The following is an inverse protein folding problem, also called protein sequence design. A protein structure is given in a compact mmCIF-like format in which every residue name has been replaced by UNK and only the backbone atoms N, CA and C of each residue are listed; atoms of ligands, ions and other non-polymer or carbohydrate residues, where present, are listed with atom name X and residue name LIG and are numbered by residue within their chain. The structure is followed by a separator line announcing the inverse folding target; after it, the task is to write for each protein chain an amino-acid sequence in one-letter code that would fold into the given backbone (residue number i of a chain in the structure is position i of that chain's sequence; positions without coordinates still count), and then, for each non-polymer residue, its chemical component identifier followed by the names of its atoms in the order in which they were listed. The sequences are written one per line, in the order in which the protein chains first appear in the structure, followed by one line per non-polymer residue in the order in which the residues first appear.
data_IF_042909009582
#
_entry.id   IF_042909009582
#
_cell.length_a   1.000
_cell.length_b   1.000
_cell.length_c   1.000
_cell.angle_alpha   90.00
_cell.angle_beta   90.00
_cell.angle_gamma   90.00
#
_symmetry.space_group_name_H-M   'P 1'
#
loop_
_entity.id
_entity.type
_entity.pdbx_description
1 polymer ?
#
# COMPACT_ATOMS: atom_id res chain seq x y z
N UNK A 1 -52.38 26.43 23.13
CA UNK A 1 -51.22 25.31 22.40
C UNK A 1 -51.86 24.59 22.20
N UNK A 2 -51.35 24.47 21.04
CA UNK A 2 -51.73 23.43 19.68
C UNK A 2 -50.58 21.95 19.84
N UNK A 3 -51.28 21.01 20.16
CA UNK A 3 -50.65 20.02 20.04
C UNK A 3 -50.77 18.82 19.16
N UNK A 4 -50.48 18.21 18.02
CA UNK A 4 -50.43 17.19 16.83
C UNK A 4 -50.16 15.99 17.62
N UNK A 5 -49.92 14.91 18.22
CA UNK A 5 -49.86 14.05 18.88
C UNK A 5 -50.04 12.50 18.58
N UNK A 6 -49.24 11.24 19.21
CA UNK A 6 -50.09 10.12 19.27
C UNK A 6 -50.89 9.44 17.69
N UNK A 7 -49.47 9.62 16.53
CA UNK A 7 -50.10 9.47 15.26
C UNK A 7 -50.84 9.29 15.00
N UNK A 8 -51.59 11.25 15.03
CA UNK A 8 -52.40 11.94 13.88
C UNK A 8 -52.23 12.13 12.91
N UNK A 9 -53.18 12.03 12.06
CA UNK A 9 -53.04 12.48 10.47
C UNK A 9 -53.92 13.40 9.94
N UNK A 10 -53.51 14.39 9.84
CA UNK A 10 -54.12 16.04 9.91
C UNK A 10 -53.63 16.68 8.62
N UNK A 11 -54.94 16.55 7.59
CA UNK A 11 -54.83 17.08 6.40
C UNK A 11 -55.34 18.78 6.64
N UNK A 12 -55.11 19.90 6.67
CA UNK A 12 -55.41 20.90 6.58
C UNK A 12 -55.20 21.31 5.62
N UNK A 13 -55.82 23.03 5.41
CA UNK A 13 -55.96 24.08 4.46
C UNK A 13 -56.70 24.91 4.53
N UNK A 14 -56.31 26.18 4.35
CA UNK A 14 -56.85 27.44 4.62
C UNK A 14 -56.49 28.88 3.85
N UNK A 15 -56.92 29.95 3.82
CA UNK A 15 -56.80 31.00 3.43
C UNK A 15 -55.03 31.95 3.85
N UNK A 16 -55.92 31.55 5.18
CA UNK A 16 -54.72 32.22 6.24
C UNK A 16 -53.92 30.90 6.62
N UNK A 17 -52.93 31.23 8.14
CA UNK A 17 -52.36 29.76 8.00
C UNK A 17 -53.47 28.66 8.90
N UNK A 18 -52.83 27.47 7.74
CA UNK A 18 -53.31 26.49 7.76
C UNK A 18 -53.69 25.18 9.40
N UNK A 19 -52.46 25.84 9.78
CA UNK A 19 -52.51 25.09 10.85
C UNK A 19 -52.11 26.72 11.90
N UNK A 20 -52.69 26.85 12.82
CA UNK A 20 -52.51 28.27 13.97
C UNK A 20 -52.68 27.82 15.64
N UNK A 21 -51.60 28.55 16.15
CA UNK A 21 -51.36 28.38 17.58
C UNK A 21 -50.97 29.95 18.20
N UNK A 22 -52.17 30.42 18.94
CA UNK A 22 -51.88 31.50 20.06
C UNK A 22 -50.38 31.28 20.90
N UNK A 23 -50.05 30.21 21.06
CA UNK A 23 -48.84 30.12 21.85
C UNK A 23 -48.14 28.87 20.89
N UNK A 24 -47.63 28.34 22.05
CA UNK A 24 -46.80 26.52 21.73
C UNK A 24 -47.16 26.25 20.83
N UNK A 25 -46.77 25.68 19.54
CA UNK A 25 -47.12 24.40 18.98
C UNK A 25 -46.10 23.07 19.09
N UNK A 26 -46.35 21.94 18.88
CA UNK A 26 -46.35 20.39 19.32
C UNK A 26 -46.47 19.30 18.54
N UNK A 27 -46.08 19.42 17.14
CA UNK A 27 -46.27 17.87 16.02
C UNK A 27 -45.07 17.06 16.55
N UNK A 28 -45.80 16.32 17.24
CA UNK A 28 -44.94 14.87 17.69
C UNK A 28 -45.73 13.78 17.23
N UNK A 29 -44.37 12.49 16.54
CA UNK A 29 -45.21 11.30 16.11
C UNK A 29 -46.23 11.41 15.30
N UNK A 30 -46.44 11.80 14.22
CA UNK A 30 -47.67 12.37 13.51
C UNK A 30 -47.54 13.25 12.02
N UNK A 31 -48.58 12.40 11.29
CA UNK A 31 -48.15 13.07 9.62
C UNK A 31 -48.91 14.14 9.90
N UNK A 32 -48.07 15.48 9.15
CA UNK A 32 -49.45 16.56 8.60
C UNK A 32 -48.98 17.55 7.69
N UNK A 33 -50.07 17.54 6.92
CA UNK A 33 -49.92 18.39 5.31
C UNK A 33 -51.01 19.53 5.50
N UNK A 34 -50.31 20.32 5.43
CA UNK A 34 -50.88 21.94 5.99
C UNK A 34 -50.63 22.95 4.46
N UNK A 35 -51.78 23.54 4.46
CA UNK A 35 -51.54 24.06 2.86
C UNK A 35 -52.44 25.85 3.08
N UNK A 36 -52.04 26.83 2.88
CA UNK A 36 -52.08 27.83 3.11
C UNK A 36 -52.21 28.93 1.93
N UNK A 37 -53.03 29.63 1.21
CA UNK A 37 -52.99 30.18 0.11
C UNK A 37 -52.99 31.61 0.22
N UNK A 38 -52.42 32.44 1.41
CA UNK A 38 -52.03 33.63 1.87
C UNK A 38 -51.23 34.08 2.74
N UNK A 39 -51.11 32.92 3.45
CA UNK A 39 -50.12 33.08 4.43
C UNK A 39 -48.86 31.74 4.82
N UNK A 40 -48.29 31.79 5.88
CA UNK A 40 -47.86 30.75 6.34
C UNK A 40 -48.24 29.13 6.00
N UNK A 41 -47.92 27.60 5.56
CA UNK A 41 -48.54 27.10 6.06
C UNK A 41 -49.09 26.44 7.36
N UNK A 42 -48.12 26.68 8.33
CA UNK A 42 -47.73 26.41 10.02
C UNK A 42 -47.59 27.85 10.33
N UNK A 43 -48.05 28.38 11.47
CA UNK A 43 -47.49 29.31 12.55
C UNK A 43 -47.69 28.89 13.72
N UNK A 44 -47.15 29.73 14.45
CA UNK A 44 -47.14 29.65 16.29
C UNK A 44 -46.55 30.91 16.76
N UNK A 45 -47.42 31.63 17.63
CA UNK A 45 -46.99 32.81 18.46
C UNK A 45 -45.97 33.07 19.35
N UNK A 46 -45.36 31.80 19.54
CA UNK A 46 -44.75 31.62 20.44
C UNK A 46 -43.50 30.53 20.32
N UNK A 47 -43.26 29.35 19.87
CA UNK A 47 -42.55 28.14 19.96
C UNK A 47 -43.00 27.35 19.22
N UNK A 48 -42.37 26.26 17.51
CA UNK A 48 -42.88 25.03 16.99
C UNK A 48 -42.02 24.19 17.28
N UNK A 49 -42.46 23.44 17.11
CA UNK A 49 -41.75 21.72 17.97
C UNK A 49 -42.14 20.84 17.38
N UNK A 50 -41.09 20.50 16.07
CA UNK A 50 -41.66 19.21 15.08
C UNK A 50 -40.58 17.81 16.16
N UNK A 51 -40.95 16.79 16.57
CA UNK A 51 -40.56 16.44 17.34
C UNK A 51 -41.04 14.78 17.20
N UNK A 52 -40.15 13.46 17.37
CA UNK A 52 -40.56 12.27 16.99
C UNK A 52 -40.51 11.91 16.02
N UNK A 53 -41.11 10.91 15.46
CA UNK A 53 -40.97 10.56 13.78
C UNK A 53 -42.14 11.10 12.78
N UNK A 54 -42.31 12.52 13.29
CA UNK A 54 -43.14 12.93 12.68
C UNK A 54 -42.72 13.28 11.34
N UNK A 55 -44.50 13.48 9.95
CA UNK A 55 -44.32 13.24 8.70
C UNK A 55 -44.87 14.83 8.75
N UNK A 56 -44.34 15.69 8.22
CA UNK A 56 -44.37 17.36 8.37
C UNK A 56 -44.35 17.48 6.81
N UNK A 57 -45.04 18.24 5.81
CA UNK A 57 -45.12 18.78 4.91
C UNK A 57 -46.16 20.22 5.14
N UNK A 58 -45.49 21.14 4.45
CA UNK A 58 -46.53 22.80 4.27
C UNK A 58 -46.00 23.19 2.93
N UNK A 59 -47.11 23.63 2.79
CA UNK A 59 -46.79 24.62 1.62
C UNK A 59 -48.06 26.07 1.89
N UNK A 60 -47.10 27.08 1.97
CA UNK A 60 -47.67 28.41 1.95
C UNK A 60 -46.98 29.46 1.00
N UNK A 61 -47.76 30.49 0.62
CA UNK A 61 -47.14 31.83 -0.54
C UNK A 61 -46.61 32.66 0.34
N UNK A 62 -47.36 33.22 1.41
CA UNK A 62 -46.15 33.82 2.75
C UNK A 62 -44.58 32.91 3.38
N UNK A 63 -44.75 31.65 2.94
CA UNK A 63 -43.77 30.99 3.79
C UNK A 63 -44.16 29.63 4.44
N UNK A 64 -43.53 28.38 4.28
CA UNK A 64 -44.20 27.03 4.88
C UNK A 64 -44.86 26.89 6.51
N UNK A 65 -43.57 27.43 6.78
CA UNK A 65 -43.50 27.42 8.85
C UNK A 65 -43.05 28.39 9.01
N UNK A 66 -43.37 29.28 10.44
CA UNK A 66 -42.72 29.78 11.49
C UNK A 66 -43.42 29.98 12.83
N UNK A 67 -42.27 30.31 13.71
CA UNK A 67 -42.90 30.72 15.12
C UNK A 67 -42.20 32.13 15.41
N UNK A 68 -42.85 32.76 16.68
CA UNK A 68 -42.14 34.09 17.36
C UNK A 68 -40.54 33.70 17.63
N UNK A 69 -40.59 32.78 18.72
CA UNK A 69 -39.36 32.85 19.57
C UNK A 69 -38.39 31.68 18.78
N UNK A 70 -39.04 30.37 18.51
CA UNK A 70 -38.38 29.65 17.72
C UNK A 70 -38.87 28.46 17.10
N UNK A 71 -38.70 28.09 15.65
CA UNK A 71 -39.06 26.54 14.99
C UNK A 71 -38.09 25.61 15.31
N UNK A 72 -37.87 24.45 15.09
CA UNK A 72 -36.83 23.45 15.56
C UNK A 72 -37.95 22.29 15.53
N UNK A 73 -36.78 21.05 15.00
CA UNK A 73 -37.16 20.06 14.70
C UNK A 73 -35.89 19.01 15.50
N UNK A 74 -36.26 17.86 16.62
CA UNK A 74 -36.16 16.87 17.34
C UNK A 74 -35.91 15.87 16.92
N UNK A 75 -35.36 15.20 16.23
CA UNK A 75 -35.25 13.59 16.15
C UNK A 75 -34.68 13.11 17.23
N UNK A 76 -35.45 11.80 17.36
CA UNK A 76 -35.54 10.59 17.94
C UNK A 76 -34.33 10.17 18.21
N UNK A 77 -33.97 9.61 19.61
CA UNK A 77 -32.22 8.88 19.68
C UNK A 77 -32.00 7.65 19.00
N UNK A 78 -30.86 8.21 17.87
CA UNK A 78 -30.30 7.32 17.16
C UNK A 78 -30.75 7.58 15.61
N UNK A 79 -32.14 7.83 15.43
CA UNK A 79 -32.73 8.16 13.96
C UNK A 79 -32.56 9.54 13.37
N UNK A 80 -32.58 9.91 12.17
CA UNK A 80 -32.66 11.09 11.63
C UNK A 80 -33.88 11.66 11.08
N UNK A 81 -34.07 13.04 10.58
CA UNK A 81 -34.89 13.58 9.83
C UNK A 81 -34.46 14.51 8.79
N UNK A 82 -35.20 14.15 7.77
CA UNK A 82 -34.44 14.81 6.50
C UNK A 82 -35.51 15.99 6.27
N UNK A 83 -35.38 17.27 5.99
CA UNK A 83 -35.41 18.32 5.85
C UNK A 83 -35.51 18.93 4.02
N UNK A 84 -36.57 19.16 3.45
CA UNK A 84 -36.59 19.63 2.03
C UNK A 84 -37.25 20.65 1.93
N UNK A 85 -36.63 21.72 1.37
CA UNK A 85 -37.52 22.87 1.50
C UNK A 85 -37.21 23.33 -0.52
N UNK A 86 -37.97 24.39 -0.86
CA UNK A 86 -38.05 24.86 -1.99
C UNK A 86 -39.87 25.89 -2.08
N UNK A 87 -39.57 25.97 -3.58
CA UNK A 87 -40.57 26.42 -4.22
C UNK A 87 -41.80 25.57 -4.28
N UNK A 88 -41.81 24.56 -4.20
CA UNK A 88 -42.80 23.29 -4.31
C UNK A 88 -41.96 22.31 -3.71
N UNK A 89 -42.75 21.01 -4.53
CA UNK A 89 -42.35 19.36 -4.32
C UNK A 89 -41.46 18.95 -5.19
N UNK A 90 -41.56 19.54 -6.47
CA UNK A 90 -40.74 19.26 -7.39
C UNK A 90 -39.34 20.09 -7.64
N UNK A 91 -39.36 21.18 -6.58
CA UNK A 91 -37.97 22.19 -6.42
C UNK A 91 -37.76 22.00 -5.31
N UNK A 92 -37.81 21.00 -4.66
CA UNK A 92 -37.46 21.15 -2.70
C UNK A 92 -36.19 20.15 -3.15
N UNK A 93 -35.01 21.31 -2.33
CA UNK A 93 -33.60 20.80 -2.17
C UNK A 93 -33.58 20.61 -0.25
N UNK A 94 -32.76 19.14 -0.04
CA UNK A 94 -32.20 19.00 0.84
C UNK A 94 -31.81 20.04 1.55
N UNK A 95 -32.06 20.48 2.69
CA UNK A 95 -31.76 21.54 3.48
C UNK A 95 -30.07 21.70 4.45
N UNK A 96 -29.19 22.21 4.00
CA UNK A 96 -27.84 21.83 4.33
C UNK A 96 -27.93 21.65 5.74
N UNK A 97 -26.97 20.37 5.91
CA UNK A 97 -26.75 19.50 7.52
C UNK A 97 -27.82 18.65 7.63
N UNK A 98 -28.87 18.55 6.58
CA UNK A 98 -29.78 17.34 6.38
C UNK A 98 -29.09 16.13 6.12
N UNK A 99 -29.22 15.02 6.87
CA UNK A 99 -30.58 15.15 7.70
C UNK A 99 -29.96 15.08 9.28
N UNK A 100 -31.00 15.99 9.29
CA UNK A 100 -30.41 16.43 10.88
C UNK A 100 -30.45 14.92 12.26
N UNK A 101 -29.39 14.84 12.45
CA UNK A 101 -29.33 14.13 14.29
C UNK A 101 -29.39 14.19 15.74
N UNK A 102 -29.54 15.74 15.44
CA UNK A 102 -29.72 16.67 16.62
C UNK A 102 -30.73 17.95 16.25
N UNK A 103 -31.05 18.62 17.41
CA UNK A 103 -32.20 19.38 17.31
C UNK A 103 -31.45 20.83 16.38
N UNK A 104 -32.38 21.15 15.96
CA UNK A 104 -31.93 22.17 14.66
C UNK A 104 -32.82 22.92 14.62
N UNK A 105 -32.23 24.37 14.64
CA UNK A 105 -33.20 25.60 14.52
C UNK A 105 -33.66 25.24 13.37
N UNK A 106 -34.99 25.82 12.43
CA UNK A 106 -35.86 26.25 11.42
C UNK A 106 -35.72 27.64 11.22
N UNK A 107 -35.18 28.90 11.90
CA UNK A 107 -35.47 30.08 11.53
C UNK A 107 -35.17 30.44 10.43
N UNK A 108 -34.56 29.61 9.59
CA UNK A 108 -34.07 30.43 8.08
C UNK A 108 -35.11 30.17 6.64
N UNK A 109 -36.14 29.02 7.13
CA UNK A 109 -36.78 28.52 6.42
C UNK A 109 -38.44 29.06 6.13
N UNK A 110 -38.41 30.27 7.37
CA UNK A 110 -40.06 31.12 7.21
C UNK A 110 -40.14 31.41 5.79
N UNK A 111 -38.99 31.87 4.72
CA UNK A 111 -39.83 32.55 3.29
C UNK A 111 -39.72 31.39 2.08
N UNK A 112 -39.71 30.16 2.57
CA UNK A 112 -39.24 29.23 1.71
C UNK A 112 -41.05 28.58 1.60
N UNK A 113 -41.64 28.20 0.23
CA UNK A 113 -42.72 28.49 0.13
C UNK A 113 -43.33 27.06 0.38
N UNK A 114 -42.14 25.81 0.23
CA UNK A 114 -42.49 24.62 0.71
C UNK A 114 -41.77 23.90 1.67
N UNK A 115 -41.63 22.95 2.91
CA UNK A 115 -41.37 22.19 3.42
C UNK A 115 -41.53 20.82 3.76
N UNK A 116 -40.87 20.08 4.14
CA UNK A 116 -41.29 18.20 3.91
C UNK A 116 -40.30 17.83 5.00
N UNK A 117 -40.27 17.34 6.24
CA UNK A 117 -39.80 16.73 7.15
C UNK A 117 -39.88 15.17 7.28
N UNK A 118 -39.03 14.27 6.78
CA UNK A 118 -39.70 13.32 7.77
C UNK A 118 -38.34 12.23 8.52
N UNK A 119 -38.64 11.73 9.14
CA UNK A 119 -37.74 10.73 10.20
C UNK A 119 -37.44 9.39 9.34
N UNK A 120 -36.12 9.27 9.09
CA UNK A 120 -35.80 7.67 9.02
C UNK A 120 -34.68 7.23 9.73
N UNK A 121 -34.55 5.71 9.56
CA UNK A 121 -33.60 4.79 9.98
C UNK A 121 -32.21 4.76 8.96
N UNK A 122 -31.47 4.81 9.26
CA UNK A 122 -30.00 4.33 8.29
C UNK A 122 -29.67 2.86 9.08
N UNK A 123 -29.90 1.78 8.34
CA UNK A 123 -29.64 0.07 8.61
C UNK A 123 -28.30 0.41 7.79
N UNK A 124 -27.22 0.08 7.51
CA UNK A 124 -25.95 -0.39 7.36
C UNK A 124 -26.33 -1.66 5.75
N UNK A 125 -26.32 -1.37 4.65
CA UNK A 125 -25.91 -2.57 3.84
C UNK A 125 -24.72 -3.17 4.04
N UNK A 126 -25.26 -4.71 3.70
CA UNK A 126 -23.89 -5.76 4.15
C UNK A 126 -22.99 -5.81 3.00
N UNK A 127 -22.59 -5.05 2.20
CA UNK A 127 -21.58 -4.02 0.95
C UNK A 127 -20.68 -3.34 1.20
N UNK A 128 -19.64 -3.31 1.55
CA UNK A 128 -18.49 -2.39 1.77
C UNK A 128 -18.26 -1.62 0.29
N UNK A 129 -19.03 0.16 0.35
CA UNK A 129 -18.19 1.11 -0.45
C UNK A 129 -16.83 1.63 -0.24
N UNK A 130 -16.19 1.98 -0.76
CA UNK A 130 -14.79 2.46 -0.70
C UNK A 130 -13.93 3.27 -1.91
N UNK A 131 -13.29 4.46 -1.51
CA UNK A 131 -12.80 5.47 -2.19
C UNK A 131 -11.09 5.27 -1.88
N UNK A 132 -10.39 6.29 -2.33
CA UNK A 132 -9.10 5.75 -2.43
C UNK A 132 -8.90 6.34 -0.98
N UNK A 133 -9.09 7.15 0.07
CA UNK A 133 -8.91 7.35 1.49
C UNK A 133 -9.72 6.56 2.50
N UNK A 134 -11.35 5.79 2.32
CA UNK A 134 -11.87 5.21 2.62
C UNK A 134 -12.45 4.23 2.42
N UNK A 135 -13.05 3.71 3.41
CA UNK A 135 -14.26 2.57 3.20
C UNK A 135 -15.26 2.98 4.35
N UNK A 136 -16.72 2.31 3.88
CA UNK A 136 -17.62 2.34 4.85
C UNK A 136 -18.83 1.75 4.23
N UNK A 137 -20.00 1.53 5.04
CA UNK A 137 -20.98 1.06 4.40
C UNK A 137 -21.94 2.04 3.80
N UNK A 138 -22.39 1.50 2.80
CA UNK A 138 -24.05 2.82 2.03
C UNK A 138 -25.07 2.35 3.33
N UNK A 139 -25.79 2.92 3.54
CA UNK A 139 -27.32 2.63 4.25
C UNK A 139 -28.52 2.52 3.55
N UNK A 140 -29.52 1.39 4.21
CA UNK A 140 -30.44 1.59 3.30
C UNK A 140 -31.48 2.42 2.52
N UNK A 141 -31.44 4.01 3.22
CA UNK A 141 -32.35 5.19 2.70
C UNK A 141 -31.26 5.72 1.56
N UNK A 142 -30.33 5.42 1.12
CA UNK A 142 -29.94 5.86 0.02
C UNK A 142 -29.49 6.91 -0.74
N UNK A 143 -29.44 8.20 1.20
CA UNK A 143 -29.51 9.60 1.01
C UNK A 143 -27.93 10.09 1.07
N UNK A 144 -26.68 9.00 1.05
CA UNK A 144 -25.37 9.19 0.91
C UNK A 144 -24.71 9.30 2.36
N UNK A 145 -25.22 8.98 3.24
CA UNK A 145 -24.75 8.78 4.26
C UNK A 145 -24.04 7.62 4.37
N UNK A 146 -22.82 7.96 4.98
CA UNK A 146 -21.39 6.86 5.25
C UNK A 146 -21.58 6.28 6.32
N UNK A 147 -21.45 4.99 6.56
CA UNK A 147 -21.46 4.64 7.72
C UNK A 147 -20.27 3.67 7.83
N UNK A 148 -19.75 3.16 9.77
CA UNK A 148 -18.65 2.68 9.82
C UNK A 148 -17.50 3.15 8.83
N UNK A 149 -17.54 3.88 8.78
CA UNK A 149 -16.33 4.96 7.73
C UNK A 149 -14.78 5.15 8.35
N UNK A 150 -13.99 4.58 8.04
CA UNK A 150 -12.75 4.15 8.37
C UNK A 150 -11.61 4.05 7.11
N UNK A 151 -10.48 5.07 7.74
CA UNK A 151 -9.49 4.68 6.78
C UNK A 151 -8.74 2.79 6.40
N UNK A 152 -8.03 2.97 4.94
CA UNK A 152 -7.97 1.46 4.58
C UNK A 152 -6.64 1.27 5.55
N UNK A 153 -6.66 0.00 6.32
CA UNK A 153 -5.62 -0.91 6.66
C UNK A 153 -5.12 -1.78 6.08
N UNK A 154 -3.90 -1.51 5.76
CA UNK A 154 -3.08 -2.56 4.65
C UNK A 154 -2.58 -3.82 5.34
N UNK A 155 -3.34 -4.81 4.76
CA UNK A 155 -2.46 -6.43 4.90
C UNK A 155 -0.98 -6.15 4.30
N UNK A 156 -0.92 -7.87 5.12
CA UNK A 156 0.73 -8.37 4.91
C UNK A 156 0.42 -8.10 2.86
N UNK A 157 2.14 -8.26 2.45
CA UNK A 157 2.14 -8.82 1.08
C UNK A 157 1.39 -10.22 0.85
N UNK A 158 0.81 -9.89 -0.20
CA UNK A 158 0.23 -11.31 -0.85
C UNK A 158 1.05 -11.55 -2.08
N UNK A 159 1.57 -12.82 -2.45
CA UNK A 159 1.82 -13.09 -3.68
C UNK A 159 1.13 -13.49 -4.45
N UNK A 160 1.16 -13.03 -5.51
CA UNK A 160 0.61 -13.42 -6.69
C UNK A 160 0.74 -14.27 -7.89
N UNK A 161 2.26 -13.97 -7.66
CA UNK A 161 2.90 -14.64 -8.63
C UNK A 161 4.63 -15.13 -8.02
N UNK A 162 5.20 -16.02 -7.67
CA UNK A 162 6.60 -16.55 -7.40
C UNK A 162 7.66 -15.81 -8.65
N UNK A 163 8.26 -15.20 -8.15
CA UNK A 163 9.51 -15.46 -8.85
C UNK A 163 10.30 -16.69 -9.81
N UNK A 164 10.78 -16.56 -10.83
CA UNK A 164 11.68 -17.64 -11.47
C UNK A 164 12.72 -16.94 -11.74
N UNK A 165 13.69 -18.12 -12.57
CA UNK A 165 15.19 -17.89 -13.27
C UNK A 165 14.78 -17.03 -14.03
N UNK A 166 13.59 -16.79 -15.08
CA UNK A 166 13.85 -16.20 -16.24
C UNK A 166 12.82 -15.00 -16.27
N UNK A 167 11.73 -15.03 -14.71
CA UNK A 167 10.74 -14.16 -14.35
C UNK A 167 10.92 -13.19 -13.21
N UNK A 168 10.12 -12.00 -13.04
CA UNK A 168 10.24 -11.79 -11.70
C UNK A 168 8.88 -11.92 -11.02
N UNK A 169 8.78 -12.13 -9.59
CA UNK A 169 7.89 -12.34 -9.22
C UNK A 169 6.46 -11.05 -9.10
N UNK A 170 5.91 -11.26 -8.57
CA UNK A 170 4.38 -9.97 -8.08
C UNK A 170 3.60 -10.59 -7.12
N UNK A 171 3.67 -9.42 -6.03
CA UNK A 171 3.38 -8.81 -5.05
C UNK A 171 2.20 -7.67 -5.01
N UNK A 172 0.90 -7.90 -3.72
CA UNK A 172 0.34 -6.98 -3.34
C UNK A 172 0.52 -6.79 -2.23
N UNK A 173 -0.42 -5.48 -1.35
CA UNK A 173 -1.08 -5.44 -0.30
C UNK A 173 -2.66 -5.15 -0.50
N UNK A 174 -3.35 -5.12 0.27
CA UNK A 174 -4.87 -4.74 0.01
C UNK A 174 -5.65 -4.41 1.53
N UNK A 175 -6.53 -4.09 1.66
CA UNK A 175 -7.06 -3.51 2.59
C UNK A 175 -7.89 -4.85 3.32
N UNK A 176 -7.91 -4.97 4.51
CA UNK A 176 -7.92 -6.21 5.29
C UNK A 176 -9.35 -6.31 5.04
N UNK A 177 -10.39 -5.40 5.06
CA UNK A 177 -11.86 -5.20 5.00
C UNK A 177 -12.43 -5.06 4.00
N UNK A 178 -12.35 -3.96 3.33
CA UNK A 178 -12.47 -3.65 1.46
C UNK A 178 -12.33 -4.52 0.60
N UNK A 179 -10.71 -5.16 0.72
CA UNK A 179 -9.96 -5.59 -0.35
C UNK A 179 -9.84 -4.48 -1.81
N UNK A 180 -9.49 -3.26 -1.26
CA UNK A 180 -8.63 -2.38 -2.04
C UNK A 180 -7.47 -2.89 -2.04
N UNK A 181 -6.82 -2.98 -3.37
CA UNK A 181 -5.47 -3.21 -3.08
C UNK A 181 -4.71 -1.64 -3.33
N UNK A 182 -3.72 -1.91 -1.89
CA UNK A 182 -3.44 -0.39 -2.08
C UNK A 182 -1.72 -0.12 -2.43
N UNK A 183 -1.11 -1.32 -2.56
CA UNK A 183 -0.04 -1.48 -3.21
C UNK A 183 0.69 -2.50 -3.75
N UNK A 184 1.32 -1.84 -5.06
CA UNK A 184 2.07 -3.41 -5.51
C UNK A 184 3.33 -3.62 -6.22
N UNK A 185 3.74 -4.76 -6.08
CA UNK A 185 5.61 -4.60 -5.99
C UNK A 185 6.03 -5.62 -6.85
N UNK A 186 7.31 -5.60 -7.61
CA UNK A 186 7.36 -6.74 -8.40
C UNK A 186 8.31 -7.59 -7.00
N UNK A 187 9.05 -8.71 -6.76
CA UNK A 187 9.47 -9.87 -6.28
C UNK A 187 10.86 -9.77 -7.55
N UNK A 188 12.13 -9.73 -7.01
CA UNK A 188 13.66 -9.78 -8.03
C UNK A 188 13.04 -11.72 -8.75
N UNK A 189 13.85 -11.51 -9.58
CA UNK A 189 14.25 -12.89 -10.24
C UNK A 189 15.02 -13.44 -9.13
N UNK A 190 14.82 -14.93 -9.24
CA UNK A 190 15.91 -16.00 -8.87
C UNK A 190 16.88 -15.88 -10.04
N UNK A 191 18.37 -16.08 -8.78
CA UNK A 191 19.00 -15.98 -9.82
C UNK A 191 19.86 -17.12 -9.75
N UNK A 192 20.60 -18.09 -10.43
CA UNK A 192 21.43 -19.31 -10.21
C UNK A 192 22.92 -18.85 -9.94
N UNK A 193 23.93 -19.03 -8.81
CA UNK A 193 25.20 -19.08 -8.96
C UNK A 193 26.01 -19.61 -9.76
N UNK A 194 26.56 -19.49 -11.05
CA UNK A 194 27.41 -20.15 -11.75
C UNK A 194 29.15 -19.64 -11.99
N UNK A 195 29.66 -20.36 -11.03
CA UNK A 195 31.31 -19.72 -10.91
C UNK A 195 31.67 -19.32 -12.59
N UNK A 196 32.77 -17.92 -12.82
CA UNK A 196 33.19 -18.17 -13.85
C UNK A 196 34.33 -18.88 -14.02
N UNK A 197 35.03 -18.88 -15.43
CA UNK A 197 35.97 -19.53 -15.76
C UNK A 197 36.88 -19.35 -15.52
N UNK A 198 37.23 -17.61 -15.09
CA UNK A 198 38.23 -17.18 -14.45
C UNK A 198 38.46 -17.51 -12.77
N UNK A 199 39.84 -17.37 -12.57
CA UNK A 199 39.94 -17.35 -10.91
C UNK A 199 40.04 -16.13 -10.54
N UNK A 200 39.78 -15.21 -9.97
CA UNK A 200 39.86 -14.40 -8.94
C UNK A 200 40.75 -14.69 -7.63
N UNK A 201 41.68 -13.82 -7.04
CA UNK A 201 43.03 -13.92 -6.35
C UNK A 201 43.10 -12.50 -5.76
N UNK A 202 43.18 -12.72 -4.52
CA UNK A 202 44.47 -11.56 -3.72
C UNK A 202 45.17 -12.28 -2.91
N UNK A 203 46.01 -11.66 -1.91
CA UNK A 203 47.11 -12.29 -1.29
C UNK A 203 46.88 -13.25 -0.24
N UNK A 204 45.70 -13.25 0.03
CA UNK A 204 45.33 -14.24 0.97
C UNK A 204 44.42 -15.64 0.55
N UNK A 205 43.69 -15.66 -0.81
CA UNK A 205 42.93 -16.71 -1.22
C UNK A 205 42.47 -16.62 -2.40
N UNK A 206 41.92 -17.21 -3.12
CA UNK A 206 41.25 -17.28 -4.53
C UNK A 206 40.01 -17.75 -4.37
N UNK A 207 38.86 -17.29 -5.73
CA UNK A 207 37.73 -17.48 -5.82
C UNK A 207 37.22 -17.80 -7.32
N UNK A 208 36.18 -18.19 -7.36
CA UNK A 208 35.26 -17.86 -8.65
C UNK A 208 34.45 -16.65 -8.20
N UNK A 209 34.43 -15.53 -9.14
CA UNK A 209 33.13 -14.64 -9.43
C UNK A 209 31.95 -15.28 -9.49
N UNK A 210 31.07 -14.68 -8.90
CA UNK A 210 29.72 -15.58 -9.83
C UNK A 210 29.24 -14.54 -10.92
N UNK A 211 29.11 -15.04 -12.24
CA UNK A 211 28.17 -14.32 -13.24
C UNK A 211 27.08 -13.73 -13.22
N UNK A 212 26.58 -13.62 -11.80
CA UNK A 212 25.17 -12.48 -12.28
C UNK A 212 26.19 -11.28 -11.86
N UNK A 213 27.43 -11.24 -11.42
CA UNK A 213 27.32 -10.04 -10.80
C UNK A 213 27.72 -9.13 -9.47
N UNK A 214 26.86 -9.90 -8.59
CA UNK A 214 26.39 -10.06 -7.36
C UNK A 214 27.25 -9.72 -6.02
N UNK A 215 28.67 -9.70 -6.65
CA UNK A 215 29.70 -9.98 -5.64
C UNK A 215 29.58 -11.23 -4.79
N UNK A 216 29.13 -12.48 -5.42
CA UNK A 216 29.13 -13.40 -4.60
C UNK A 216 30.54 -14.15 -4.73
N UNK A 217 31.52 -14.72 -3.91
CA UNK A 217 32.22 -15.55 -4.19
C UNK A 217 32.18 -17.27 -4.16
N UNK A 218 32.12 -17.56 -4.87
CA UNK A 218 32.24 -19.40 -5.07
C UNK A 218 33.74 -19.86 -5.17
N UNK A 219 33.45 -20.83 -4.27
CA UNK A 219 34.57 -21.86 -4.98
C UNK A 219 36.30 -20.87 -3.91
N UNK A 220 35.36 -20.45 -2.72
CA UNK A 220 36.58 -19.54 -1.92
C UNK A 220 37.38 -20.26 -1.47
N UNK A 221 38.47 -20.37 -1.01
CA UNK A 221 39.80 -21.03 -0.58
C UNK A 221 41.20 -20.18 -0.31
N UNK A 222 41.56 -20.50 0.69
CA UNK A 222 43.36 -19.90 0.71
C UNK A 222 44.45 -20.63 -0.05
N UNK A 223 44.98 -20.22 -0.70
CA UNK A 223 46.03 -20.14 -1.74
C UNK A 223 46.54 -21.88 -0.72
N UNK A 224 46.90 -22.60 -2.07
CA UNK A 224 47.58 -23.93 -1.90
C UNK A 224 48.99 -23.65 -2.65
N UNK A 225 50.16 -23.82 -1.51
CA UNK A 225 51.73 -23.50 -2.17
C UNK A 225 51.97 -24.53 -3.18
N UNK A 226 52.13 -24.85 -3.93
CA UNK A 226 53.48 -25.47 -5.08
C UNK A 226 54.73 -26.15 -4.84
N UNK A 227 55.37 -26.97 -4.91
CA UNK A 227 56.47 -27.06 -4.67
C UNK A 227 57.45 -25.70 -5.39
N UNK A 228 58.64 -25.81 -4.82
CA UNK A 228 59.80 -24.98 -5.74
C UNK A 228 59.71 -25.13 -6.89
N UNK A 229 59.35 -23.93 -7.97
CA UNK A 229 59.44 -23.75 -9.16
C UNK A 229 60.62 -22.81 -9.55
N UNK A 230 61.85 -23.54 -10.05
CA UNK A 230 62.94 -23.04 -10.10
C UNK A 230 62.94 -21.71 -12.00
N UNK A 231 62.84 -20.72 -11.44
CA UNK A 231 62.83 -19.69 -12.67
C UNK A 231 64.57 -19.89 -13.12
N UNK A 232 65.20 -19.28 -12.36
CA UNK A 232 66.81 -19.19 -12.87
C UNK A 232 67.91 -20.24 -12.86
N UNK A 233 68.37 -20.80 -12.75
CA UNK A 233 69.78 -21.42 -11.95
C UNK A 233 70.98 -20.37 -11.71
N UNK A 234 71.36 -20.62 -10.69
CA UNK A 234 72.32 -20.08 -9.79
C UNK A 234 73.60 -20.48 -10.75
N UNK A 235 74.59 -19.79 -11.35
CA UNK A 235 75.95 -19.89 -11.45
C UNK A 235 76.79 -19.24 -10.56
N UNK A 236 78.50 -19.73 -10.65
CA UNK A 236 79.22 -18.93 -10.33
C UNK A 236 79.29 -17.43 -10.48
N UNK A 237 78.63 -16.45 -11.39
CA UNK A 237 78.70 -15.22 -11.45
C UNK A 237 77.57 -14.51 -11.31
N UNK A 238 76.03 -15.23 -11.25
CA UNK A 238 74.96 -14.42 -10.69
C UNK A 238 74.13 -15.73 -10.35
N UNK A 239 73.06 -14.77 -9.39
CA UNK A 239 72.25 -15.80 -8.41
C UNK A 239 71.16 -16.52 -9.28
N UNK A 240 70.90 -17.41 -8.86
CA UNK A 240 69.37 -17.66 -9.54
C UNK A 240 68.41 -17.34 -8.60
N UNK A 241 66.79 -17.91 -9.53
CA UNK A 241 65.74 -17.55 -8.55
C UNK A 241 64.80 -18.73 -8.42
N UNK A 242 64.01 -18.57 -7.90
CA UNK A 242 63.10 -20.00 -7.30
C UNK A 242 61.59 -19.18 -6.91
N UNK A 243 60.41 -19.45 -7.01
CA UNK A 243 58.88 -19.29 -6.43
C UNK A 243 58.08 -20.23 -6.17
N UNK A 244 56.95 -19.88 -5.29
CA UNK A 244 55.95 -21.09 -5.36
C UNK A 244 55.12 -20.23 -5.57
N UNK A 245 53.90 -20.86 -6.11
CA UNK A 245 52.65 -20.26 -6.76
C UNK A 245 51.56 -21.43 -5.97
N UNK A 246 50.56 -20.28 -6.39
CA UNK A 246 49.31 -21.12 -6.07
C UNK A 246 48.95 -22.29 -7.08
N UNK A 247 48.77 -23.67 -6.69
CA UNK A 247 48.70 -25.00 -7.65
C UNK A 247 47.42 -24.62 -8.36
N UNK A 248 46.53 -24.01 -7.69
CA UNK A 248 45.04 -23.79 -8.37
C UNK A 248 44.76 -22.27 -9.43
N UNK A 249 45.12 -21.42 -8.98
CA UNK A 249 45.29 -19.90 -9.53
C UNK A 249 46.23 -19.47 -10.45
N UNK A 250 47.54 -19.84 -9.88
CA UNK A 250 48.99 -19.70 -10.54
C UNK A 250 49.01 -17.86 -9.46
N UNK A 251 48.59 -18.20 -8.17
CA UNK A 251 49.21 -16.50 -7.60
C UNK A 251 50.61 -17.07 -7.05
N UNK A 252 51.68 -15.91 -7.38
CA UNK A 252 52.99 -16.01 -6.92
C UNK A 252 52.60 -16.11 -5.17
N UNK A 253 53.52 -16.78 -4.22
CA UNK A 253 53.00 -16.92 -2.61
C UNK A 253 54.48 -16.35 -2.34
N UNK A 254 55.31 -17.02 -3.17
CA UNK A 254 56.56 -16.50 -2.46
C UNK A 254 57.66 -16.61 -3.43
N UNK A 255 58.56 -15.72 -3.67
CA UNK A 255 60.07 -15.82 -4.24
C UNK A 255 61.12 -15.67 -3.30
N UNK A 256 62.03 -16.42 -3.84
CA UNK A 256 63.29 -16.26 -3.07
C UNK A 256 64.58 -16.59 -4.26
N UNK A 257 66.05 -15.85 -3.53
CA UNK A 257 67.04 -15.48 -4.43
C UNK A 257 67.69 -16.55 -4.14
N UNK A 258 68.14 -17.24 -5.15
CA UNK A 258 68.94 -18.38 -5.03
C UNK A 258 70.65 -17.86 -4.94
N UNK A 259 71.05 -18.07 -3.64
CA UNK A 259 72.52 -17.68 -4.26
C UNK A 259 73.75 -18.18 -4.79
N UNK A 260 74.64 -17.43 -5.12
CA UNK A 260 74.95 -17.71 -6.08
C UNK A 260 76.06 -19.55 -6.16
N UNK A 261 76.62 -20.10 -7.03
CA UNK A 261 76.81 -21.17 -6.68
C UNK A 261 78.26 -21.28 -6.10
N UNK A 262 78.90 -21.49 -4.79
CA UNK A 262 80.39 -21.85 -4.60
C UNK A 262 81.35 -22.57 -5.12
N UNK A 263 82.31 -22.30 -5.52
CA UNK A 263 83.41 -22.47 -6.76
C UNK A 263 83.52 -23.62 -6.45
N UNK A 264 83.36 -24.60 -5.52
CA UNK A 264 83.85 -25.44 -4.94
C UNK A 264 83.26 -26.69 -5.43
N UNK A 265 81.73 -26.23 -5.61
CA UNK A 265 81.09 -27.50 -5.57
C UNK A 265 80.67 -27.43 -7.73
N UNK A 266 80.59 -26.30 -8.20
CA UNK A 266 81.37 -26.55 -9.73
C UNK A 266 82.63 -27.31 -10.14
N UNK A 267 83.08 -27.45 -9.17
CA UNK A 267 84.24 -28.90 -9.76
C UNK A 267 83.97 -29.95 -9.86
N UNK A 268 82.88 -30.50 -8.86
CA UNK A 268 82.79 -31.67 -8.57
C UNK A 268 81.73 -32.02 -9.85
N UNK A 269 81.14 -31.18 -10.35
CA UNK A 269 80.26 -31.30 -11.58
C UNK A 269 81.49 -32.09 -13.24
N UNK A 270 82.17 -30.98 -12.88
CA UNK A 270 83.42 -30.78 -13.91
C UNK A 270 84.08 -32.42 -13.63
N UNK A 271 84.60 -32.65 -12.81
CA UNK A 271 85.12 -33.93 -12.56
C UNK A 271 83.89 -34.84 -12.93
N UNK A 272 82.95 -34.90 -12.72
CA UNK A 272 81.89 -36.20 -13.02
C UNK A 272 82.00 -35.94 -14.69
N UNK A 273 81.90 -35.13 -15.48
CA UNK A 273 82.10 -35.20 -16.67
C UNK A 273 82.93 -35.72 -17.66
N UNK A 274 84.30 -35.27 -16.77
CA UNK A 274 85.79 -35.64 -17.14
C UNK A 274 85.82 -37.18 -17.04
N UNK A 275 85.27 -37.59 -16.02
CA UNK A 275 85.34 -39.38 -15.42
C UNK A 275 84.43 -40.18 -16.23
N UNK A 276 83.96 -39.90 -17.27
CA UNK A 276 82.79 -40.81 -18.17
C UNK A 276 83.84 -40.44 -19.47
N UNK A 277 85.35 -41.29 -19.73
CA UNK A 277 85.43 -41.50 -21.17
C UNK A 277 85.47 -43.06 -21.74
N UNK A 278 84.67 -43.29 -22.22
CA UNK A 278 84.18 -44.12 -23.26
C UNK A 278 84.01 -45.23 -23.08
N UNK A 279 82.85 -46.06 -23.31
CA UNK A 279 82.58 -47.36 -24.21
C UNK A 279 82.22 -46.82 -25.72
N UNK A 280 82.48 -47.77 -26.53
CA UNK A 280 82.51 -47.30 -27.79
C UNK A 280 81.09 -48.81 -28.01
N UNK A 281 79.76 -48.78 -28.62
CA UNK A 281 79.54 -50.04 -29.54
C UNK A 281 78.12 -49.61 -30.23
N UNK A 282 78.29 -49.57 -31.30
CA UNK A 282 77.52 -49.74 -32.81
C UNK A 282 75.71 -49.62 -33.12
N UNK A 283 75.46 -48.75 -33.45
CA UNK A 283 74.65 -48.90 -35.02
C UNK A 283 73.61 -49.85 -34.22
N UNK A 284 72.56 -49.44 -34.26
CA UNK A 284 71.06 -49.70 -35.12
C UNK A 284 70.27 -49.04 -36.02
N UNK A 285 70.06 -48.68 -37.26
CA UNK A 285 69.58 -48.48 -37.78
C UNK A 285 68.10 -48.93 -37.81
N UNK A 286 66.82 -48.27 -37.81
CA UNK A 286 65.50 -48.26 -38.24
C UNK A 286 64.15 -47.80 -38.06
N UNK A 287 63.49 -47.35 -38.63
CA UNK A 287 62.83 -45.92 -39.29
C UNK A 287 62.04 -45.75 -38.74
N UNK A 288 61.73 -44.12 -39.40
CA UNK A 288 60.34 -43.36 -39.64
C UNK A 288 59.45 -43.76 -40.27
N UNK A 289 57.83 -44.12 -39.51
CA UNK A 289 56.89 -43.75 -40.36
C UNK A 289 56.31 -42.40 -40.13
N UNK A 290 55.77 -41.61 -40.95
CA UNK A 290 54.63 -40.66 -41.17
C UNK A 290 53.54 -40.20 -39.98
#
# INVERSE_FOLDING_TARGET
MLMISDNSDITASSFNPALFSESDMTISNSKVYATSNNDLGIWSRDTLSIEGKSDVICKGTGGCLGAISSASITPVTGERVEVYTGADEDNATAMEGSPFSQKTNLAGIKTNPYFHSYSHTHTAVSTWSKDDATHWHGCTANDGKRLDEAAHTASNWIIDREATITAVGKKHKECTICGQIMETAEIPMLHIHIPSDVWSKNDTEHWHNCTADDNEKLDQAAHIASEWILDKEATISAAGSKHKECIICGYVMQTEIIPMMKAEEAGSIEKKIKGKTMLPVYKYLCPIRN
#
